data_IF_797715977683
#
_entry.id   IF_797715977683
#
_cell.length_a   1.000
_cell.length_b   1.000
_cell.length_c   1.000
_cell.angle_alpha   90.00
_cell.angle_beta   90.00
_cell.angle_gamma   90.00
#
_symmetry.space_group_name_H-M   'P 1'
#
loop_
_entity.id
_entity.type
_entity.pdbx_description
1 polymer ?
#
# COMPACT_ATOMS: atom_id res chain seq x y z
N UNK A 1 7.48 14.62 6.41
CA UNK A 1 6.66 13.69 7.50
C UNK A 1 5.41 13.39 6.59
N UNK A 2 4.95 12.21 6.85
CA UNK A 2 3.43 12.42 6.34
C UNK A 2 2.21 12.91 7.78
N UNK A 3 1.15 13.62 6.84
CA UNK A 3 0.04 14.01 7.38
C UNK A 3 -0.58 12.89 8.04
N UNK A 4 -0.97 12.68 9.27
CA UNK A 4 -1.94 11.56 9.77
C UNK A 4 -3.66 11.90 9.29
N UNK A 5 -4.14 11.30 8.31
CA UNK A 5 -5.30 11.26 8.34
C UNK A 5 -6.28 11.17 9.21
N UNK A 6 -7.28 11.54 9.43
CA UNK A 6 -7.99 11.48 10.41
C UNK A 6 -9.20 10.42 10.33
N UNK A 7 -9.25 9.79 11.48
CA UNK A 7 -10.46 8.53 11.32
C UNK A 7 -11.60 8.63 12.53
N UNK A 8 -12.41 8.25 12.25
CA UNK A 8 -13.93 8.04 12.91
C UNK A 8 -14.05 7.48 13.96
N UNK A 9 -12.95 6.61 14.79
CA UNK A 9 -12.69 5.48 15.47
C UNK A 9 -11.93 4.54 14.61
N UNK A 10 -12.06 3.67 16.00
CA UNK A 10 -11.64 2.33 15.69
C UNK A 10 -12.36 0.83 14.95
N UNK A 11 -14.11 1.36 15.07
CA UNK A 11 -14.76 0.25 14.59
C UNK A 11 -15.17 0.73 13.45
N UNK A 12 -14.45 -0.37 12.28
CA UNK A 12 -14.88 -0.36 11.17
C UNK A 12 -15.25 -1.85 10.50
N UNK A 13 -16.62 -0.95 9.77
CA UNK A 13 -16.97 -2.36 8.57
C UNK A 13 -16.02 -3.06 8.08
N UNK A 14 -15.95 -4.38 7.53
CA UNK A 14 -15.31 -5.00 6.56
C UNK A 14 -15.91 -4.15 5.32
N UNK A 15 -14.60 -4.24 3.90
CA UNK A 15 -15.19 -4.33 3.06
C UNK A 15 -14.63 -5.33 1.82
N UNK A 16 -16.02 -6.28 1.26
CA UNK A 16 -15.38 -6.75 0.16
C UNK A 16 -15.66 -6.19 -0.86
N UNK A 17 -14.35 -6.59 -1.52
CA UNK A 17 -13.73 -6.07 -2.99
C UNK A 17 -13.35 -7.49 -3.77
N UNK A 18 -14.35 -7.88 -5.03
CA UNK A 18 -14.02 -8.86 -5.77
C UNK A 18 -13.55 -8.43 -6.92
N UNK A 19 -13.08 -9.42 -7.71
CA UNK A 19 -12.73 -9.00 -8.81
C UNK A 19 -11.15 -8.13 -8.79
N UNK A 20 -10.58 -8.14 -7.91
CA UNK A 20 -9.58 -7.16 -7.80
C UNK A 20 -8.68 -7.76 -8.76
N UNK A 21 -7.58 -6.65 -9.70
CA UNK A 21 -6.38 -6.86 -10.75
C UNK A 21 -5.39 -6.16 -9.65
N UNK A 22 -4.09 -6.56 -9.82
CA UNK A 22 -3.54 -6.35 -9.08
C UNK A 22 -2.04 -6.34 -9.97
N UNK A 23 -1.28 -5.46 -9.05
CA UNK A 23 0.61 -5.66 -10.03
C UNK A 23 1.27 -4.72 -8.85
N UNK A 24 2.31 -5.65 -8.31
CA UNK A 24 3.65 -5.36 -7.05
C UNK A 24 4.42 -5.27 -7.85
N UNK A 25 5.28 -4.43 -7.81
CA UNK A 25 6.92 -4.48 -8.34
C UNK A 25 7.24 -4.51 -7.07
N UNK A 26 8.28 -5.03 -6.54
CA UNK A 26 9.46 -5.15 -5.48
C UNK A 26 10.87 -4.61 -5.66
N UNK A 27 11.39 -3.19 -5.09
CA UNK A 27 12.63 -3.19 -5.54
C UNK A 27 13.08 -2.67 -3.85
N UNK A 28 14.83 -3.08 -4.47
CA UNK A 28 15.39 -2.83 -3.18
C UNK A 28 15.83 -1.25 -3.49
N UNK A 29 15.70 -0.15 -2.00
CA UNK A 29 15.85 1.04 -2.36
C UNK A 29 16.86 1.45 -1.70
N UNK A 30 17.58 2.64 -1.37
CA UNK A 30 18.64 3.00 -0.35
C UNK A 30 18.44 3.09 1.12
N UNK A 31 19.54 2.01 1.64
CA UNK A 31 19.57 2.11 3.28
C UNK A 31 19.70 2.71 3.61
N UNK A 32 20.78 4.08 3.53
CA UNK A 32 20.83 5.17 4.31
C UNK A 32 19.82 6.11 4.54
N UNK A 33 18.70 5.97 3.69
CA UNK A 33 17.85 7.08 3.55
C UNK A 33 15.96 6.62 4.50
N UNK A 34 16.42 5.30 3.82
CA UNK A 34 15.07 4.15 4.65
C UNK A 34 14.24 4.78 6.23
N UNK A 35 15.13 5.44 6.93
CA UNK A 35 14.64 5.46 8.35
C UNK A 35 14.12 6.99 8.40
N UNK A 36 14.53 7.37 7.79
CA UNK A 36 13.59 8.81 7.34
C UNK A 36 12.27 8.78 6.67
N UNK A 37 11.88 7.77 6.45
CA UNK A 37 11.00 7.58 5.68
C UNK A 37 9.70 6.64 6.79
N UNK A 38 10.27 6.07 7.89
CA UNK A 38 9.59 5.46 8.92
C UNK A 38 9.30 6.16 10.22
N UNK A 39 8.20 5.40 10.52
CA UNK A 39 8.18 6.09 12.10
C UNK A 39 9.14 5.72 12.93
N UNK A 40 9.42 6.03 13.93
CA UNK A 40 10.31 5.31 14.92
C UNK A 40 10.21 4.33 15.81
N UNK A 41 8.65 3.80 15.57
CA UNK A 41 8.24 2.12 16.05
C UNK A 41 8.49 1.63 14.95
N UNK A 42 8.80 1.25 14.07
CA UNK A 42 8.85 0.56 12.52
C UNK A 42 10.88 0.31 12.34
N UNK A 43 10.54 -0.37 12.14
CA UNK A 43 12.35 -0.62 11.81
C UNK A 43 12.65 -1.43 10.02
N UNK A 44 13.24 -0.89 10.21
CA UNK A 44 13.72 -1.09 8.38
C UNK A 44 14.19 -2.63 8.09
N UNK A 45 13.20 -3.02 7.16
CA UNK A 45 14.03 -4.26 6.38
C UNK A 45 15.18 -4.20 6.31
N UNK A 46 15.69 -5.48 5.95
CA UNK A 46 17.34 -5.44 5.46
C UNK A 46 17.39 -7.17 4.38
N UNK A 47 17.68 -6.10 3.46
CA UNK A 47 18.10 -5.33 2.78
C UNK A 47 16.84 -4.56 2.49
N UNK A 48 16.77 -3.05 2.59
CA UNK A 48 15.80 -1.78 2.56
C UNK A 48 14.91 -2.23 1.12
N UNK A 49 13.36 -2.09 1.33
CA UNK A 49 13.14 -2.38 -0.04
C UNK A 49 11.59 -1.62 -0.12
N UNK A 50 11.08 -1.12 -1.10
CA UNK A 50 9.75 -0.89 -1.40
C UNK A 50 8.85 -1.59 -2.28
N UNK A 51 7.41 -1.49 -2.13
CA UNK A 51 6.50 -2.36 -3.36
C UNK A 51 5.67 -1.00 -4.29
N UNK A 52 5.66 -1.14 -5.57
CA UNK A 52 5.05 -0.18 -6.39
C UNK A 52 3.93 -1.08 -6.29
N UNK A 53 2.79 -0.78 -5.90
CA UNK A 53 1.38 -1.58 -5.89
C UNK A 53 0.20 -0.45 -6.36
N UNK A 54 -0.13 -1.36 -7.59
CA UNK A 54 -1.31 -0.70 -8.26
C UNK A 54 -2.23 -1.71 -8.69
N UNK A 55 -3.37 -1.78 -7.88
CA UNK A 55 -5.00 -2.22 -7.89
C UNK A 55 -6.32 -1.58 -8.47
N UNK A 56 -6.77 -2.06 -9.27
CA UNK A 56 -7.91 -1.65 -9.87
C UNK A 56 -8.94 -3.22 -8.73
N UNK A 57 -10.08 -2.14 -8.54
CA UNK A 57 -11.36 -2.94 -7.99
C UNK A 57 -12.31 -2.51 -8.72
N UNK A 58 -12.92 -3.68 -9.43
CA UNK A 58 -14.20 -3.67 -10.36
C UNK A 58 -15.10 -3.55 -9.67
N UNK A 59 -15.34 -3.98 -8.26
CA UNK A 59 -16.90 -4.07 -7.56
C UNK A 59 -16.67 -3.60 -5.73
N UNK A 60 -17.09 -2.66 -5.54
CA UNK A 60 -16.84 -2.33 -4.53
C UNK A 60 -17.80 -1.83 -3.54
N UNK A 61 -17.97 -1.49 -2.60
CA UNK A 61 -18.99 -0.54 -1.50
C UNK A 61 -19.05 0.92 -2.23
N UNK A 62 -18.44 1.72 -2.65
CA UNK A 62 -18.14 2.77 -3.28
C UNK A 62 -18.00 2.52 -4.91
N UNK A 63 -18.75 1.57 -5.50
CA UNK A 63 -18.47 1.51 -6.81
C UNK A 63 -16.81 1.50 -7.30
N UNK A 64 -16.57 1.25 -8.47
CA UNK A 64 -15.70 0.93 -9.01
C UNK A 64 -14.31 2.02 -9.17
N UNK A 65 -13.29 1.77 -8.56
CA UNK A 65 -11.96 2.72 -8.28
C UNK A 65 -10.97 1.78 -8.72
N UNK A 66 -9.81 2.37 -8.84
CA UNK A 66 -8.10 2.23 -8.70
C UNK A 66 -6.88 2.60 -7.48
N UNK A 67 -6.43 2.16 -7.20
CA UNK A 67 -5.34 2.78 -6.34
C UNK A 67 -3.68 2.57 -6.66
N UNK A 68 -2.82 3.47 -6.50
CA UNK A 68 -1.75 3.45 -6.73
C UNK A 68 -0.72 3.91 -5.30
N UNK A 69 -0.22 2.76 -4.69
CA UNK A 69 0.64 3.30 -3.73
C UNK A 69 2.17 2.68 -3.43
N UNK A 70 2.76 3.25 -2.57
CA UNK A 70 4.31 3.05 -2.73
C UNK A 70 4.10 2.32 -0.86
N UNK A 71 4.88 1.78 -0.87
CA UNK A 71 4.88 1.09 0.74
C UNK A 71 6.31 0.76 0.91
N UNK A 72 6.61 0.98 1.84
CA UNK A 72 8.20 1.06 2.35
C UNK A 72 7.97 -0.56 3.28
N UNK A 73 8.89 -1.40 3.02
CA UNK A 73 9.35 -2.51 3.91
C UNK A 73 9.72 -2.54 5.25
N UNK A 74 9.40 -3.12 6.70
CA UNK A 74 9.37 -2.67 7.57
C UNK A 74 8.91 -3.71 8.29
N UNK A 75 9.70 -3.49 9.53
CA UNK A 75 8.77 -4.84 10.57
C UNK A 75 8.11 -3.93 11.82
N UNK A 76 7.17 -4.13 12.54
CA UNK A 76 6.61 -4.04 13.50
C UNK A 76 6.36 -5.05 14.47
N UNK A 77 7.46 -4.76 15.40
CA UNK A 77 7.80 -6.06 16.36
C UNK A 77 8.62 -6.65 15.26
N UNK A 78 8.51 -8.27 15.31
CA UNK A 78 8.96 -9.32 14.73
C UNK A 78 8.49 -9.39 13.22
N UNK A 79 7.25 -9.07 12.75
CA UNK A 79 6.43 -9.22 11.49
C UNK A 79 6.33 -8.07 10.60
N UNK A 80 6.84 -8.86 9.07
CA UNK A 80 6.93 -7.72 7.84
C UNK A 80 5.88 -6.74 8.18
N UNK A 81 5.75 -5.66 7.33
CA UNK A 81 4.74 -4.85 7.47
C UNK A 81 5.58 -4.01 6.17
N UNK A 82 4.45 -3.23 5.37
CA UNK A 82 4.09 -2.26 4.70
C UNK A 82 3.77 -0.70 4.99
N UNK A 83 4.76 0.21 5.53
CA UNK A 83 4.33 1.38 5.64
C UNK A 83 4.56 2.45 4.52
N UNK A 84 3.21 2.70 4.36
CA UNK A 84 2.07 3.27 3.07
C UNK A 84 2.49 5.02 3.01
N UNK A 85 3.25 5.29 2.19
CA UNK A 85 3.76 6.74 1.72
C UNK A 85 2.60 7.19 1.36
N UNK A 86 2.00 7.31 0.53
CA UNK A 86 0.76 7.60 -0.57
C UNK A 86 -0.16 6.53 -1.01
N UNK A 87 -1.23 6.97 -1.07
CA UNK A 87 -2.20 5.93 -1.58
C UNK A 87 -3.14 7.13 -3.18
N UNK A 88 -2.49 7.18 -4.35
CA UNK A 88 -3.47 8.04 -4.81
C UNK A 88 -4.92 7.15 -5.64
N UNK A 89 -6.15 7.70 -5.90
CA UNK A 89 -7.30 6.77 -6.04
C UNK A 89 -8.18 7.76 -7.10
N UNK A 90 -8.91 6.97 -7.85
CA UNK A 90 -9.51 7.86 -8.77
C UNK A 90 -10.76 7.93 -8.66
N UNK A 91 -11.45 7.72 -7.72
CA UNK A 91 -12.58 7.97 -7.30
C UNK A 91 -12.73 8.24 -5.83
N UNK A 92 -13.74 9.69 -5.74
CA UNK A 92 -13.67 10.93 -4.64
C UNK A 92 -14.20 10.04 -3.27
N UNK A 93 -15.31 9.26 -3.74
CA UNK A 93 -15.28 8.64 -2.66
C UNK A 93 -14.99 7.73 -2.01
N UNK A 94 -13.89 6.70 -2.54
CA UNK A 94 -12.97 5.71 -2.27
C UNK A 94 -11.91 6.45 -1.68
N UNK A 95 -12.13 7.75 -2.08
CA UNK A 95 -10.63 8.71 -1.24
C UNK A 95 -11.09 8.69 0.53
N UNK A 96 -12.35 9.39 0.44
CA UNK A 96 -13.11 9.69 1.66
C UNK A 96 -12.88 8.65 2.64
N UNK A 97 -13.45 7.93 2.27
CA UNK A 97 -13.73 6.50 2.67
C UNK A 97 -12.90 5.43 3.28
N UNK A 98 -11.92 5.32 2.34
CA UNK A 98 -10.56 4.49 2.72
C UNK A 98 -9.62 5.70 4.30
N UNK A 99 -9.44 6.95 3.61
CA UNK A 99 -8.50 7.63 4.80
C UNK A 99 -9.51 7.97 5.83
N UNK A 100 -10.67 7.68 6.16
CA UNK A 100 -11.86 7.88 7.43
C UNK A 100 -12.02 6.53 8.32
N UNK A 101 -12.00 5.73 7.50
CA UNK A 101 -11.79 4.22 7.75
C UNK A 101 -10.94 3.50 8.26
N UNK A 102 -9.72 3.27 7.57
CA UNK A 102 -8.14 2.68 7.82
C UNK A 102 -7.55 3.82 7.85
N UNK A 103 -7.43 5.40 7.71
CA UNK A 103 -6.35 6.33 7.63
C UNK A 103 -5.49 5.92 6.61
N UNK A 104 -5.71 5.39 5.45
CA UNK A 104 -4.87 5.25 4.14
C UNK A 104 -4.62 6.86 3.86
N UNK A 105 -3.39 6.75 3.59
CA UNK A 105 -2.68 8.24 2.93
C UNK A 105 -3.35 8.62 1.46
N UNK A 106 -4.42 8.46 1.71
CA UNK A 106 -5.32 9.04 0.27
C UNK A 106 -5.74 10.29 -0.58
N UNK A 107 -5.19 10.66 -1.38
CA UNK A 107 -5.04 11.51 -2.18
C UNK A 107 -5.90 11.38 -3.70
N UNK A 108 -7.01 12.67 -4.53
CA UNK A 108 -7.38 11.95 -5.90
C UNK A 108 -6.14 12.17 -6.72
N UNK A 109 -6.33 10.91 -7.49
CA UNK A 109 -5.47 10.77 -9.09
C UNK A 109 -6.19 10.13 -9.54
N UNK A 110 -5.37 9.66 -10.99
CA UNK A 110 -5.54 8.87 -12.23
C UNK A 110 -4.76 7.35 -12.04
N UNK A 111 -5.26 6.57 -12.05
CA UNK A 111 -4.42 5.46 -11.80
C UNK A 111 -4.78 5.03 -12.79
N UNK A 112 -4.40 3.87 -13.89
CA UNK A 112 -4.09 2.94 -14.92
C UNK A 112 -3.67 1.96 -14.68
N UNK A 113 -4.68 0.80 -14.99
CA UNK A 113 -4.19 -0.86 -14.86
C UNK A 113 -4.39 -1.55 -16.06
N UNK A 114 -3.45 -2.37 -16.68
CA UNK A 114 -3.92 -2.94 -17.74
C UNK A 114 -3.08 -4.47 -18.06
N UNK A 115 -4.06 -5.57 -17.97
CA UNK A 115 -3.43 -7.22 -18.43
C UNK A 115 -3.47 -6.89 -19.79
N UNK A 116 -1.97 -7.25 -20.31
CA UNK A 116 -2.27 -7.69 -22.21
C UNK A 116 -1.61 -8.78 -22.04
N UNK A 117 -1.57 -9.28 -22.98
CA UNK A 117 -1.02 -10.89 -23.30
C UNK A 117 0.43 -10.95 -22.96
N UNK A 118 1.00 -10.07 -22.82
CA UNK A 118 2.78 -10.30 -23.05
C UNK A 118 3.10 -9.68 -21.59
N UNK A 119 2.17 -8.90 -20.91
CA UNK A 119 2.86 -7.41 -19.92
C UNK A 119 2.04 -7.49 -19.46
N UNK A 120 2.14 -6.77 -18.28
CA UNK A 120 0.97 -5.73 -17.61
C UNK A 120 1.51 -4.44 -17.14
N UNK A 121 0.70 -3.37 -17.48
CA UNK A 121 1.27 -2.16 -17.47
C UNK A 121 0.34 -1.07 -16.10
N UNK A 122 1.36 -0.74 -15.24
CA UNK A 122 0.27 -0.18 -14.79
C UNK A 122 1.02 1.91 -14.70
N UNK A 123 -0.08 2.86 -14.65
CA UNK A 123 -0.01 4.21 -14.34
C UNK A 123 -0.27 5.13 -13.28
N UNK A 124 0.51 6.25 -12.85
CA UNK A 124 -0.08 6.87 -11.68
C UNK A 124 0.10 8.07 -12.25
N UNK A 125 -1.31 9.63 -12.03
CA UNK A 125 -1.34 10.32 -12.33
C UNK A 125 -1.15 11.09 -10.93
N UNK A 126 -1.00 12.37 -10.89
CA UNK A 126 -1.24 12.94 -9.48
C UNK A 126 -2.74 13.48 -10.32
N UNK A 127 -3.62 14.49 -9.45
CA UNK A 127 -4.68 15.12 -9.80
C UNK A 127 -4.69 16.48 -10.69
N UNK A 128 -3.39 17.16 -11.34
CA UNK A 128 -3.08 18.01 -12.31
C UNK A 128 -2.45 17.40 -13.40
N UNK A 129 -2.98 15.81 -13.42
CA UNK A 129 -2.46 14.45 -14.44
C UNK A 129 -0.93 14.73 -15.13
N UNK A 130 -0.04 15.08 -13.95
CA UNK A 130 1.19 15.09 -14.33
C UNK A 130 1.58 13.48 -13.78
N UNK A 131 2.00 12.53 -14.72
CA UNK A 131 2.46 11.10 -14.36
C UNK A 131 3.92 10.96 -13.15
N UNK A 132 2.98 10.37 -12.15
CA UNK A 132 4.40 10.20 -11.06
C UNK A 132 4.59 8.42 -10.70
N UNK A 133 4.01 7.33 -11.35
CA UNK A 133 4.78 6.92 -11.69
C UNK A 133 4.32 5.75 -13.07
N UNK A 134 5.12 5.13 -13.69
CA UNK A 134 4.78 4.55 -15.11
C UNK A 134 5.89 3.15 -14.75
N UNK A 135 5.17 1.91 -14.82
CA UNK A 135 5.43 0.91 -14.41
C UNK A 135 5.08 -0.42 -14.93
N UNK A 136 6.22 -1.65 -15.45
CA UNK A 136 5.05 -2.84 -15.86
C UNK A 136 5.71 -3.90 -15.20
N UNK A 137 5.38 -5.17 -15.73
CA UNK A 137 5.65 -6.68 -15.29
C UNK A 137 5.77 -7.13 -16.56
N UNK A 138 6.97 -7.80 -17.32
CA UNK A 138 7.14 -8.73 -18.49
C UNK A 138 7.46 -10.04 -17.99
N UNK A 139 7.57 -11.02 -19.05
CA UNK A 139 7.88 -12.30 -19.34
C UNK A 139 7.13 -13.23 -17.89
N UNK A 140 5.45 -12.88 -18.11
CA UNK A 140 5.23 -13.54 -17.40
C UNK A 140 4.88 -14.80 -17.30
N UNK A 141 5.04 -15.59 -15.91
CA UNK A 141 4.75 -16.92 -15.77
C UNK A 141 3.83 -17.69 -14.45
N UNK A 142 2.82 -18.89 -14.82
CA UNK A 142 1.24 -18.53 -14.20
C UNK A 142 2.77 -19.37 -12.57
N UNK A 143 2.30 -18.61 -11.26
CA UNK A 143 2.43 -19.06 -9.94
C UNK A 143 1.31 -19.76 -9.08
N UNK A 144 1.10 -20.00 -8.26
CA UNK A 144 0.41 -20.46 -6.98
C UNK A 144 0.06 -18.83 -6.17
N UNK A 145 -1.29 -18.55 -5.92
CA UNK A 145 -1.61 -17.70 -5.32
C UNK A 145 -0.71 -17.47 -3.84
N UNK A 146 -0.47 -18.41 -3.22
CA UNK A 146 0.13 -18.34 -1.47
C UNK A 146 1.77 -18.01 -2.14
N UNK A 147 2.06 -17.90 -3.26
CA UNK A 147 3.85 -17.85 -3.49
C UNK A 147 3.68 -16.31 -3.11
N UNK A 148 2.62 -15.74 -3.82
CA UNK A 148 2.48 -14.28 -3.66
C UNK A 148 2.61 -13.83 -2.09
N UNK A 149 3.50 -12.56 -1.55
CA UNK A 149 4.01 -12.19 -0.50
C UNK A 149 3.15 -10.84 -0.09
N UNK A 150 2.09 -10.98 0.88
CA UNK A 150 1.17 -10.24 0.78
C UNK A 150 1.62 -9.33 2.69
N UNK A 151 2.18 -8.03 2.63
CA UNK A 151 2.46 -7.45 3.84
C UNK A 151 1.51 -6.90 4.48
N UNK A 152 0.67 -6.77 5.87
CA UNK A 152 -0.02 -6.09 5.87
C UNK A 152 0.40 -4.39 5.73
N UNK A 153 -0.54 -3.59 5.71
CA UNK A 153 -0.22 -2.08 5.29
C UNK A 153 -0.64 -1.18 6.84
N UNK A 154 0.45 -0.57 6.98
CA UNK A 154 0.30 0.26 8.15
C UNK A 154 0.19 2.06 8.10
N UNK A 155 -0.98 2.65 8.81
CA UNK A 155 -0.94 4.27 8.23
C UNK A 155 -0.94 5.10 9.51
N UNK A 156 -0.55 6.07 9.32
CA UNK A 156 -0.39 7.02 10.36
C UNK A 156 -1.93 7.59 10.21
N UNK A 157 -2.57 7.89 11.87
CA UNK A 157 -4.15 8.26 11.74
C UNK A 157 -3.74 8.50 13.08
N UNK A 158 -5.05 9.98 12.89
CA UNK A 158 -5.38 10.73 14.15
C UNK A 158 -6.91 10.11 14.25
N UNK A 159 -6.84 9.58 15.45
CA UNK A 159 -8.11 9.48 16.14
C UNK A 159 -9.11 10.51 16.28
N UNK A 160 -10.19 11.09 15.97
CA UNK A 160 -10.88 12.13 16.07
C UNK A 160 -11.60 12.33 17.52
N UNK A 161 -11.65 10.84 17.97
CA UNK A 161 -12.46 10.72 19.51
C UNK A 161 -11.49 11.33 20.55
N UNK A 162 -10.34 10.91 20.30
CA UNK A 162 -9.67 11.29 21.65
C UNK A 162 -8.39 12.39 20.96
N UNK A 163 -8.04 12.80 19.92
CA UNK A 163 -7.15 13.05 19.33
C UNK A 163 -5.81 12.55 18.91
N UNK A 164 -5.34 11.41 19.81
CA UNK A 164 -4.44 10.32 19.79
C UNK A 164 -3.88 9.85 18.09
N UNK A 165 -2.76 10.68 17.57
CA UNK A 165 -2.07 9.44 16.82
C UNK A 165 -1.42 8.47 16.40
N UNK A 166 -1.82 7.51 15.84
CA UNK A 166 -1.30 6.03 15.85
C UNK A 166 -1.44 5.10 14.32
N UNK A 167 -0.10 4.38 14.45
CA UNK A 167 -0.18 3.78 13.34
C UNK A 167 -1.29 2.56 13.15
N UNK A 168 -2.41 2.98 12.47
CA UNK A 168 -3.14 1.63 12.24
C UNK A 168 -2.74 0.24 11.15
N UNK A 169 -2.70 -0.57 11.67
CA UNK A 169 -3.17 -1.86 11.08
C UNK A 169 -3.78 -2.37 10.33
N UNK A 170 -3.50 -2.78 9.18
CA UNK A 170 -4.43 -3.04 8.28
C UNK A 170 -3.87 -4.45 7.26
N UNK A 171 -4.88 -5.70 7.46
CA UNK A 171 -4.62 -7.28 7.05
C UNK A 171 -5.83 -7.23 6.53
N UNK A 172 -5.84 -7.13 5.11
CA UNK A 172 -6.43 -7.56 3.93
C UNK A 172 -6.42 -9.05 4.23
N UNK A 173 -7.78 -9.56 3.60
CA UNK A 173 -7.70 -11.41 3.30
C UNK A 173 -7.82 -11.50 1.56
N UNK A 174 -6.81 -12.09 1.12
CA UNK A 174 -6.89 -12.60 0.13
C UNK A 174 -7.41 -13.69 -0.82
N UNK A 175 -8.66 -14.15 -1.48
CA UNK A 175 -8.86 -15.21 -2.34
C UNK A 175 -8.93 -15.31 -3.70
N UNK A 176 -7.55 -15.75 -3.76
CA UNK A 176 -6.53 -15.76 -5.44
C UNK A 176 -7.26 -17.02 -6.39
N UNK A 177 -7.39 -15.96 -7.31
CA UNK A 177 -8.46 -16.81 -8.88
C UNK A 177 -7.45 -17.05 -9.91
N UNK A 178 -6.10 -16.07 -9.74
CA UNK A 178 -4.87 -16.52 -11.06
C UNK A 178 -3.88 -15.45 -10.13
N UNK A 179 -2.86 -16.14 -10.62
CA UNK A 179 -1.64 -15.42 -10.03
C UNK A 179 -0.33 -15.80 -11.15
N UNK A 180 0.26 -14.36 -10.74
CA UNK A 180 1.48 -14.64 -12.19
C UNK A 180 2.33 -13.95 -11.57
N UNK A 181 3.69 -14.26 -12.14
CA UNK A 181 5.62 -13.44 -11.62
C UNK A 181 5.62 -13.44 -12.90
N UNK A 182 7.14 -12.18 -12.46
CA UNK A 182 7.20 -11.46 -14.16
C UNK A 182 8.38 -10.98 -13.62
N UNK A 183 9.30 -9.68 -14.99
CA UNK A 183 10.37 -9.07 -13.95
C UNK A 183 9.69 -7.63 -14.38
N UNK A 184 9.88 -7.02 -13.07
CA UNK A 184 9.50 -5.36 -12.63
C UNK A 184 10.67 -4.74 -13.59
N UNK A 185 9.84 -3.64 -13.85
CA UNK A 185 10.47 -2.26 -14.72
C UNK A 185 9.92 -1.19 -14.07
N UNK A 186 10.34 -0.25 -13.84
CA UNK A 186 9.79 1.02 -13.59
C UNK A 186 10.19 1.84 -14.57
N UNK A 187 9.21 2.35 -15.39
CA UNK A 187 10.04 3.27 -16.57
C UNK A 187 9.81 4.72 -16.41
N UNK A 188 9.42 5.41 -15.02
CA UNK A 188 9.58 6.35 -14.50
C UNK A 188 9.07 6.55 -13.22
N UNK A 189 9.54 7.27 -12.46
CA UNK A 189 9.18 7.58 -10.90
C UNK A 189 9.45 8.82 -10.35
N UNK A 190 8.52 9.53 -9.81
CA UNK A 190 8.48 10.92 -9.22
C UNK A 190 8.62 11.13 -8.06
N UNK A 191 9.83 10.55 -7.19
CA UNK A 191 9.81 10.46 -5.50
C UNK A 191 9.14 11.38 -4.47
N UNK A 192 9.39 12.81 -5.38
CA UNK A 192 8.18 13.97 -4.31
C UNK A 192 6.72 13.49 -4.41
N UNK A 193 6.52 13.00 -5.36
CA UNK A 193 5.32 13.08 -5.43
C UNK A 193 4.56 11.80 -4.63
N UNK A 194 5.11 11.18 -3.91
CA UNK A 194 4.80 9.89 -2.93
C UNK A 194 5.64 10.68 -1.40
N UNK A 195 5.55 11.76 -1.05
CA UNK A 195 6.22 11.80 0.10
C UNK A 195 7.49 11.79 0.82
N UNK A 196 8.28 11.39 -0.33
CA UNK A 196 9.18 10.41 0.28
C UNK A 196 10.75 11.57 -0.19
N UNK A 197 10.26 12.96 -0.76
CA UNK A 197 11.75 13.59 -1.03
C UNK A 197 12.13 13.43 -2.27
N UNK A 198 13.61 13.35 -2.44
CA UNK A 198 14.72 12.48 -3.20
C UNK A 198 14.97 10.90 -2.53
N UNK A 199 14.38 10.49 -1.62
CA UNK A 199 14.64 9.65 -1.01
C UNK A 199 14.46 7.82 -1.32
N UNK A 200 13.23 8.09 -2.46
CA UNK A 200 12.85 7.30 -2.92
C UNK A 200 13.22 6.38 -4.12
N UNK A 201 14.12 6.02 -4.37
CA UNK A 201 15.29 5.36 -5.64
C UNK A 201 14.59 3.62 -5.30
N UNK A 202 14.19 3.51 -7.06
CA UNK A 202 14.23 1.76 -7.26
C UNK A 202 15.35 1.42 -7.76
N UNK A 203 16.01 1.01 -6.50
CA UNK A 203 17.67 0.60 -7.37
C UNK A 203 17.76 -0.75 -8.07
N UNK A 204 17.51 -1.90 -7.42
CA UNK A 204 17.73 -3.58 -7.50
C UNK A 204 16.35 -3.90 -7.77
N UNK A 205 15.77 -4.40 -8.80
CA UNK A 205 14.72 -5.22 -9.35
C UNK A 205 14.54 -6.43 -8.08
N UNK A 206 13.34 -6.82 -7.17
CA UNK A 206 13.07 -7.90 -6.98
C UNK A 206 12.95 -8.86 -7.30
N UNK A 207 11.04 -8.31 -7.61
CA UNK A 207 10.24 -9.53 -7.80
C UNK A 207 9.16 -8.27 -8.43
N UNK A 208 8.07 -9.09 -9.36
CA UNK A 208 7.01 -8.82 -10.02
C UNK A 208 6.27 -9.70 -9.68
N UNK A 209 4.86 -9.14 -9.39
CA UNK A 209 3.37 -10.06 -9.09
C UNK A 209 2.25 -9.53 -10.20
N UNK A 210 1.88 -9.78 -10.39
CA UNK A 210 0.06 -10.12 -11.05
C UNK A 210 -1.02 -11.05 -10.30
N UNK A 211 -2.26 -10.88 -9.34
CA UNK A 211 -3.01 -11.06 -9.67
C UNK A 211 -4.43 -10.73 -10.13
N UNK A 212 -5.29 -11.86 -9.85
CA UNK A 212 -7.21 -11.94 -9.79
C UNK A 212 -7.05 -12.01 -8.86
N UNK A 213 -7.83 -11.56 -7.72
CA UNK A 213 -8.21 -12.04 -6.33
C UNK A 213 -9.37 -11.62 -5.48
N UNK A 214 -10.06 -11.92 -5.09
CA UNK A 214 -11.31 -11.38 -3.74
C UNK A 214 -10.09 -10.35 -2.34
N UNK A 215 -10.70 -9.60 -2.67
CA UNK A 215 -10.20 -8.84 -1.16
C UNK A 215 -10.87 -8.80 -0.66
N UNK A 216 -10.51 -8.67 1.30
CA UNK A 216 -11.53 -8.18 2.18
C UNK A 216 -10.60 -7.66 3.01
N UNK A 217 -10.91 -5.66 3.00
CA UNK A 217 -10.38 -5.00 4.12
C UNK A 217 -10.83 -5.40 5.13
N UNK A 218 -10.56 -5.70 6.23
CA UNK A 218 -10.96 -6.24 7.53
C UNK A 218 -11.51 -4.96 8.62
N UNK A 219 -11.54 -5.23 9.38
CA UNK A 219 -11.57 -4.49 10.89
C UNK A 219 -10.54 -4.01 11.18
N UNK A 220 -9.98 -3.30 11.98
CA UNK A 220 -9.00 -2.83 12.48
C UNK A 220 -8.66 -3.53 13.54
N UNK A 221 -8.24 -4.31 14.12
CA UNK A 221 -7.47 -5.48 14.82
C UNK A 221 -6.44 -5.14 15.88
N UNK A 222 -5.58 -3.96 15.30
CA UNK A 222 -4.08 -3.55 16.30
C UNK A 222 -4.29 -1.90 15.93
N UNK A 223 -3.88 -1.25 16.55
CA UNK A 223 -3.16 0.09 16.72
C UNK A 223 -1.40 0.07 17.14
N UNK A 224 -0.68 0.87 16.95
CA UNK A 224 0.52 1.33 17.16
C UNK A 224 0.55 2.84 17.75
N UNK A 225 1.36 2.49 18.95
CA UNK A 225 1.88 4.08 19.59
C UNK A 225 2.97 4.42 18.55
N UNK A 226 3.35 5.64 17.50
CA UNK A 226 4.15 5.80 16.75
C UNK A 226 5.39 6.54 17.25
N UNK A 227 5.47 6.64 18.71
CA UNK A 227 6.52 6.98 19.38
C UNK A 227 7.07 5.91 20.46
N UNK A 228 6.64 4.94 20.55
CA UNK A 228 6.98 4.28 21.60
C UNK A 228 7.62 2.98 20.22
N UNK A 229 8.54 1.44 20.81
CA UNK A 229 8.44 0.47 20.44
C UNK A 229 7.55 -0.17 20.12
N UNK A 230 7.28 -0.97 18.82
CA UNK A 230 6.45 -1.40 18.47
C UNK A 230 5.74 -2.65 19.74
N UNK A 231 6.82 -3.35 20.52
CA UNK A 231 6.05 -4.12 21.79
C UNK A 231 5.51 -3.72 22.70
N UNK A 232 6.13 -2.41 23.16
CA UNK A 232 5.32 -1.54 23.96
C UNK A 232 4.28 -0.80 23.54
N UNK A 233 4.25 -0.56 22.54
CA UNK A 233 3.28 0.61 21.69
C UNK A 233 2.43 0.04 21.22
N UNK A 234 1.85 -1.24 20.63
CA UNK A 234 0.85 -2.12 19.82
C UNK A 234 -0.05 -2.77 20.71
N UNK A 235 -1.27 -2.09 20.94
CA UNK A 235 -2.61 -2.23 21.54
C UNK A 235 -3.99 -2.80 20.37
N UNK A 236 -4.20 -3.86 21.14
CA UNK A 236 -5.36 -4.49 20.54
C UNK A 236 -6.32 -3.89 20.75
N UNK A 237 -7.27 -3.55 19.53
CA UNK A 237 -8.60 -2.98 19.58
C UNK A 237 -9.87 -3.71 20.02
N UNK A 238 -10.30 -3.25 20.93
CA UNK A 238 -11.76 -3.67 21.63
C UNK A 238 -12.54 -4.20 20.47
N UNK A 239 -13.07 -5.60 20.39
CA UNK A 239 -13.97 -5.84 19.78
C UNK A 239 -15.63 -5.36 19.40
#
# INVERSE_FOLDING_TARGET
>A
AQAAREIHGYKTEPWALKGAQVLNLHYEIDNDTIDDLLPVTMRPSIPAWAVFHVTHYPDSPVGPFSIGEVRIGSRAGVRPRGFVLRSYVDNDTAVHELAQRWGYPTVPGKVYLRIFHDRVVARVANASGKNVLDMEMIDREPINGTDIQYNSSMHLARNKDDGKVVLVQVDPEWVFHKAERGRPHIISLDSQAWAAGDMLKAEYPISATCCICDVTIGKIRYICDPAKDAFQGTTQVAA
#
